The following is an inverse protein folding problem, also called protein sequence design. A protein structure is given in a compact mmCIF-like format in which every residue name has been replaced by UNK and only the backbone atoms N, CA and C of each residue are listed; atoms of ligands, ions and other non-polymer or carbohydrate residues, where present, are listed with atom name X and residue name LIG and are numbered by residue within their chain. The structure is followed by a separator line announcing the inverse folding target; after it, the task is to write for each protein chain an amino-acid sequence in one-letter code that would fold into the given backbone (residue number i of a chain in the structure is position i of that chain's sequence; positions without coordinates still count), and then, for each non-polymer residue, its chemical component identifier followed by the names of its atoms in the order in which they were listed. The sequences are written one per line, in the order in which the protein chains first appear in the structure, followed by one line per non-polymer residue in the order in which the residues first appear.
data_IF_375258928265
#
_entry.id   IF_375258928265
#
_cell.length_a   1.000
_cell.length_b   1.000
_cell.length_c   1.000
_cell.angle_alpha   90.00
_cell.angle_beta   90.00
_cell.angle_gamma   90.00
#
_symmetry.space_group_name_H-M   'P 1'
#
loop_
_entity.id
_entity.type
_entity.pdbx_description
1 polymer ?
#
# COMPACT_ATOMS: atom_id res chain seq x y z
N UNK A 1 5.89 -24.03 -0.82
CA UNK A 1 4.69 -24.22 -0.24
C UNK A 1 5.24 -25.13 1.23
N UNK A 2 5.63 -25.54 1.91
CA UNK A 2 6.16 -26.08 2.85
C UNK A 2 6.19 -24.93 4.13
N UNK A 3 7.62 -24.04 3.26
CA UNK A 3 7.98 -22.81 4.00
C UNK A 3 7.22 -22.06 4.61
N UNK A 4 5.97 -21.74 4.09
CA UNK A 4 4.88 -20.79 4.03
C UNK A 4 4.25 -21.44 5.10
N UNK A 5 3.60 -22.62 5.11
CA UNK A 5 3.40 -23.91 5.94
C UNK A 5 3.67 -23.32 7.49
N UNK A 6 5.12 -23.64 7.76
CA UNK A 6 5.91 -23.43 9.01
C UNK A 6 5.92 -22.42 9.35
N UNK A 7 6.17 -21.39 8.63
CA UNK A 7 6.05 -19.73 8.97
C UNK A 7 4.70 -19.58 9.56
N UNK A 8 3.22 -19.71 8.91
CA UNK A 8 2.34 -19.37 9.51
C UNK A 8 2.04 -19.95 10.60
N UNK A 9 2.62 -21.75 10.65
CA UNK A 9 1.92 -22.25 12.25
C UNK A 9 3.04 -21.87 13.52
N UNK A 10 3.99 -21.54 13.00
CA UNK A 10 4.96 -20.72 14.06
C UNK A 10 4.42 -19.37 14.33
N UNK A 11 4.04 -18.17 13.55
CA UNK A 11 3.31 -17.22 13.93
C UNK A 11 2.14 -17.09 14.48
N UNK A 12 0.95 -18.45 14.41
CA UNK A 12 -0.02 -18.99 14.92
C UNK A 12 0.35 -18.95 16.47
N UNK A 13 1.24 -19.83 16.74
CA UNK A 13 1.83 -20.66 18.02
C UNK A 13 2.22 -19.15 19.02
N UNK A 14 2.60 -18.26 18.28
CA UNK A 14 3.68 -17.32 18.48
C UNK A 14 1.76 -16.15 19.28
N UNK A 15 1.29 -16.04 18.42
CA UNK A 15 -0.31 -15.65 19.12
C UNK A 15 -0.81 -16.01 19.64
N UNK A 16 -1.39 -17.13 19.89
CA UNK A 16 -1.79 -17.99 21.35
C UNK A 16 -1.26 -17.57 21.92
N UNK A 17 0.19 -17.83 22.53
CA UNK A 17 0.82 -17.33 23.75
C UNK A 17 0.68 -16.11 23.76
N UNK A 18 0.37 -15.36 23.20
CA UNK A 18 0.17 -13.45 23.28
C UNK A 18 -1.11 -13.78 24.05
N UNK A 19 -2.16 -14.32 23.36
CA UNK A 19 -3.66 -14.56 23.63
C UNK A 19 -3.73 -15.13 25.27
N UNK A 20 -3.18 -15.97 25.25
CA UNK A 20 -2.96 -16.83 26.90
C UNK A 20 -2.72 -16.05 28.00
N UNK A 21 -1.64 -14.84 27.35
CA UNK A 21 -1.01 -13.77 28.61
C UNK A 21 -2.34 -12.83 28.65
N UNK A 22 -2.56 -12.60 27.58
CA UNK A 22 -4.38 -11.15 27.51
C UNK A 22 -5.35 -12.24 28.79
N UNK A 23 -5.73 -13.28 28.72
CA UNK A 23 -7.04 -13.78 29.37
C UNK A 23 -6.87 -13.85 30.57
N UNK A 24 -5.17 -13.58 31.38
CA UNK A 24 -5.64 -13.83 32.90
C UNK A 24 -5.82 -12.21 32.82
N UNK A 25 -6.87 -11.94 33.23
CA UNK A 25 -7.19 -10.37 33.73
C UNK A 25 -6.17 -8.70 33.69
N UNK A 26 -6.61 -8.73 32.17
CA UNK A 26 -5.72 -7.15 31.75
C UNK A 26 -5.11 -6.39 32.67
N UNK A 27 -5.95 -5.95 33.64
CA UNK A 27 -5.54 -4.90 34.64
C UNK A 27 -4.79 -5.67 35.60
N UNK A 28 -4.71 -7.41 35.61
CA UNK A 28 -3.32 -7.11 36.94
C UNK A 28 -1.73 -7.63 35.97
N UNK A 29 -2.10 -7.88 34.21
CA UNK A 29 -1.13 -7.60 33.50
C UNK A 29 -0.57 -5.98 33.46
N UNK A 30 -0.92 -5.31 33.56
CA UNK A 30 -0.38 -3.74 33.37
C UNK A 30 0.22 -3.36 35.38
N UNK A 31 0.00 -3.98 36.22
CA UNK A 31 0.33 -3.97 37.13
C UNK A 31 1.76 -3.45 37.41
N UNK A 32 2.48 -2.67 38.30
CA UNK A 32 3.81 -1.72 38.54
C UNK A 32 4.72 -2.58 38.87
N UNK A 33 4.85 -4.40 38.55
CA UNK A 33 5.61 -5.08 37.92
C UNK A 33 6.63 -4.99 37.11
N UNK A 34 7.70 -5.30 36.86
CA UNK A 34 9.33 -5.49 36.05
C UNK A 34 8.49 -6.59 34.72
N UNK A 35 7.69 -7.15 34.87
CA UNK A 35 7.22 -9.07 34.55
C UNK A 35 5.45 -7.98 33.67
N UNK A 36 5.08 -7.23 33.79
CA UNK A 36 4.02 -6.30 33.30
C UNK A 36 4.06 -5.90 31.82
N UNK A 37 2.85 -6.14 31.32
CA UNK A 37 2.71 -5.79 30.17
C UNK A 37 3.22 -4.23 29.60
N UNK A 38 3.01 -3.91 30.48
CA UNK A 38 3.08 -2.27 30.84
C UNK A 38 3.83 -1.79 31.26
N UNK A 39 4.80 -2.38 31.83
CA UNK A 39 5.72 -2.21 32.39
C UNK A 39 7.28 -2.03 31.78
N UNK A 40 8.02 -0.66 32.12
CA UNK A 40 8.95 -0.51 30.92
C UNK A 40 10.41 -1.83 30.85
N UNK A 41 10.25 -2.36 32.11
CA UNK A 41 10.96 -3.64 31.75
C UNK A 41 10.95 -4.19 30.77
N UNK A 42 9.77 -4.94 30.44
CA UNK A 42 9.54 -5.96 29.34
C UNK A 42 9.96 -5.62 28.24
N UNK A 43 10.56 -4.89 27.52
CA UNK A 43 10.75 -4.74 26.40
C UNK A 43 12.09 -4.94 25.86
N UNK A 44 12.79 -5.94 26.20
CA UNK A 44 14.30 -6.30 26.14
C UNK A 44 14.20 -7.26 24.76
N UNK A 45 12.89 -7.49 24.05
CA UNK A 45 13.06 -8.71 23.42
C UNK A 45 11.68 -8.17 22.29
N UNK A 46 11.68 -8.89 21.47
CA UNK A 46 10.54 -8.83 19.91
C UNK A 46 9.60 -8.78 20.70
N UNK A 47 8.86 -9.78 20.91
CA UNK A 47 7.81 -10.60 21.40
C UNK A 47 6.69 -9.93 22.61
N UNK A 48 7.84 -9.35 23.35
CA UNK A 48 7.09 -8.43 24.09
C UNK A 48 6.62 -7.08 23.45
N UNK A 49 7.32 -6.07 22.50
CA UNK A 49 6.96 -4.90 21.80
C UNK A 49 5.78 -5.56 21.16
N UNK A 50 6.03 -6.73 20.41
CA UNK A 50 4.84 -6.90 19.91
C UNK A 50 3.17 -7.36 20.66
N UNK A 51 3.74 -7.54 21.55
CA UNK A 51 2.54 -7.48 22.79
C UNK A 51 2.06 -6.85 23.14
N UNK A 52 2.82 -5.82 23.31
CA UNK A 52 2.53 -4.05 23.87
C UNK A 52 1.88 -3.48 22.70
N UNK A 53 2.39 -3.56 21.36
CA UNK A 53 1.76 -3.06 20.50
C UNK A 53 0.22 -3.34 19.84
N UNK A 54 0.06 -4.57 19.63
CA UNK A 54 -1.40 -5.27 20.11
C UNK A 54 -2.17 -4.75 21.36
N UNK A 55 -1.48 -4.68 22.47
CA UNK A 55 -2.26 -4.28 23.60
C UNK A 55 -2.54 -3.26 23.53
N UNK A 56 -1.69 -2.42 22.85
CA UNK A 56 -2.45 -0.40 23.37
C UNK A 56 -2.80 -0.35 21.41
N UNK A 57 -2.65 -1.15 20.67
CA UNK A 57 -3.54 -1.14 19.20
C UNK A 57 -5.53 -1.24 19.73
N UNK A 58 -6.33 -0.51 18.86
CA UNK A 58 -7.52 0.08 18.62
C UNK A 58 -8.02 -1.38 18.68
N UNK A 59 -8.96 -1.88 18.83
CA UNK A 59 -10.37 -2.45 18.85
C UNK A 59 -10.69 -2.80 17.28
N UNK A 60 -10.86 -1.60 16.75
CA UNK A 60 -11.12 -0.92 14.99
C UNK A 60 -10.28 -0.34 14.84
N UNK A 61 -9.73 -0.21 13.63
CA UNK A 61 -9.00 0.73 12.99
C UNK A 61 -9.41 1.32 11.79
N UNK A 62 -9.77 2.35 11.39
CA UNK A 62 -9.72 2.66 9.99
C UNK A 62 -9.16 4.35 9.89
N UNK A 63 -7.83 3.37 8.71
CA UNK A 63 -7.17 4.75 8.50
C UNK A 63 -7.44 6.04 7.51
N UNK A 64 -8.89 5.60 7.32
CA UNK A 64 -9.94 6.60 6.70
C UNK A 64 -10.95 7.68 7.53
N UNK A 65 -10.70 6.84 8.87
CA UNK A 65 -11.17 8.44 9.43
C UNK A 65 -9.86 8.92 10.18
N UNK A 66 -10.29 10.47 9.46
CA UNK A 66 -9.65 11.48 10.49
C UNK A 66 -9.35 11.72 11.47
N UNK A 67 -10.46 11.62 12.45
CA UNK A 67 -10.78 11.06 13.98
C UNK A 67 -9.42 10.26 14.50
N UNK A 68 -8.99 9.72 14.13
CA UNK A 68 -8.02 8.39 14.68
C UNK A 68 -6.81 8.77 14.34
N UNK A 69 -6.56 9.51 13.21
CA UNK A 69 -5.50 9.90 12.88
C UNK A 69 -4.97 11.72 13.08
N UNK A 70 -5.65 11.97 14.10
CA UNK A 70 -5.32 13.53 14.55
C UNK A 70 -6.02 14.63 13.32
N UNK A 71 -6.77 13.98 12.71
CA UNK A 71 -7.31 15.21 11.81
C UNK A 71 -6.96 15.38 9.94
N UNK A 72 -6.41 14.11 9.71
CA UNK A 72 -5.51 13.93 8.24
C UNK A 72 -6.18 12.53 7.93
N UNK A 73 -6.25 12.26 6.74
CA UNK A 73 -6.47 10.98 6.10
C UNK A 73 -5.03 10.77 5.32
N UNK A 74 -4.55 9.89 5.53
CA UNK A 74 -3.14 9.39 4.85
C UNK A 74 -3.64 8.41 3.53
N UNK A 75 -5.07 8.22 3.78
CA UNK A 75 -5.23 7.30 2.47
C UNK A 75 -5.68 7.86 1.48
N UNK A 76 -5.25 7.91 0.00
CA UNK A 76 -5.53 9.18 -1.36
C UNK A 76 -6.94 8.20 -2.13
N UNK A 77 -7.26 9.21 -2.28
CA UNK A 77 -8.66 8.63 -3.35
C UNK A 77 -8.49 7.67 -4.00
N UNK A 78 -9.63 6.73 -4.30
CA UNK A 78 -9.46 5.96 -5.13
C UNK A 78 -9.15 6.15 -6.61
N UNK A 79 -8.45 5.04 -7.12
CA UNK A 79 -8.08 5.46 -8.84
C UNK A 79 -8.46 4.06 -9.46
N UNK A 80 -8.47 4.21 -10.88
CA UNK A 80 -9.49 3.11 -11.44
C UNK A 80 -7.89 2.59 -13.08
N UNK A 81 -7.82 1.57 -12.56
CA UNK A 81 -6.80 1.40 -13.66
C UNK A 81 -6.99 0.62 -14.97
N UNK A 82 -8.52 0.65 -15.18
CA UNK A 82 -9.29 0.55 -16.21
C UNK A 82 -8.89 -0.96 -16.78
N UNK A 83 -8.98 -1.26 -17.75
CA UNK A 83 -8.84 -2.91 -18.07
C UNK A 83 -7.17 -3.69 -18.09
N UNK A 84 -6.74 -2.53 -18.09
CA UNK A 84 -5.24 -3.07 -17.93
C UNK A 84 -4.63 -3.95 -16.67
N UNK A 85 -3.89 -4.91 -16.20
CA UNK A 85 -3.18 -5.52 -15.60
C UNK A 85 -2.18 -4.75 -14.59
N UNK A 86 -3.07 -3.65 -13.94
CA UNK A 86 -1.56 -2.35 -13.23
C UNK A 86 -1.78 -2.52 -11.72
N UNK A 87 -2.58 -3.56 -11.02
CA UNK A 87 -3.59 -3.41 -9.77
C UNK A 87 -1.93 -3.12 -8.97
N UNK A 88 -0.84 -3.99 -9.16
CA UNK A 88 0.02 -4.08 -8.39
C UNK A 88 0.87 -2.72 -8.27
N UNK A 89 1.06 -2.01 -9.32
CA UNK A 89 1.61 -0.49 -9.59
C UNK A 89 0.66 0.77 -9.08
N UNK A 90 -0.69 0.04 -9.24
CA UNK A 90 -1.80 0.94 -7.84
C UNK A 90 -1.80 0.94 -6.55
N UNK A 91 -1.50 -0.37 -6.10
CA UNK A 91 -1.84 -0.67 -4.75
C UNK A 91 -0.15 -0.10 -3.82
N UNK A 92 1.45 -0.70 -4.59
CA UNK A 92 2.79 -0.07 -4.13
C UNK A 92 2.30 1.80 -4.33
N UNK A 93 1.92 2.01 -5.73
CA UNK A 93 1.77 3.54 -5.23
C UNK A 93 1.14 4.27 -4.05
N UNK A 94 -0.18 3.42 -3.93
CA UNK A 94 -0.79 3.93 -2.81
C UNK A 94 -0.84 4.26 -1.13
N UNK A 95 0.13 2.68 -1.21
CA UNK A 95 0.56 2.21 -0.13
C UNK A 95 1.61 3.15 0.31
N UNK A 96 2.29 3.80 -0.75
CA UNK A 96 3.82 4.84 -0.61
C UNK A 96 3.23 6.36 -0.05
N UNK A 97 2.00 6.43 -0.86
CA UNK A 97 1.50 7.88 -0.76
C UNK A 97 1.21 7.92 0.74
N UNK A 98 0.25 6.43 1.39
CA UNK A 98 -0.20 6.67 2.89
C UNK A 98 0.79 6.93 3.55
N UNK A 99 2.57 6.34 3.37
CA UNK A 99 3.10 6.16 4.27
C UNK A 99 3.95 8.01 4.11
N UNK A 100 3.91 8.28 2.94
CA UNK A 100 4.38 9.87 3.00
C UNK A 100 3.24 10.65 3.66
N UNK A 101 2.27 10.76 3.34
CA UNK A 101 0.92 11.27 4.09
C UNK A 101 1.14 11.14 6.00
N UNK A 102 1.30 9.44 5.93
CA UNK A 102 1.66 9.27 8.08
C UNK A 102 2.61 9.93 8.72
N UNK A 103 3.89 9.89 7.82
CA UNK A 103 4.72 10.26 7.86
C UNK A 103 4.73 12.52 8.18
N UNK A 104 4.39 12.51 7.28
CA UNK A 104 4.12 14.53 7.29
C UNK A 104 3.20 14.87 8.06
N UNK A 105 2.03 13.78 8.70
CA UNK A 105 0.74 14.23 9.06
C UNK A 105 0.12 15.07 8.35
N UNK A 106 -0.05 14.68 6.91
CA UNK A 106 -0.99 15.67 5.91
C UNK A 106 -1.66 14.59 5.25
N UNK A 107 -2.95 15.29 4.54
CA UNK A 107 -3.60 14.43 3.62
C UNK A 107 -3.12 13.80 2.45
N UNK A 108 -3.30 12.41 2.02
CA UNK A 108 -2.91 12.04 0.53
C UNK A 108 -3.81 12.82 -0.40
N UNK A 109 -2.75 12.94 -1.51
CA UNK A 109 -3.53 13.76 -2.70
C UNK A 109 -3.58 15.25 -2.92
N UNK A 110 -2.60 15.88 -1.27
CA UNK A 110 -2.19 17.36 -0.78
C UNK A 110 -1.00 17.55 -2.10
N UNK A 111 -1.13 19.09 -1.67
CA UNK A 111 0.52 19.92 -2.09
C UNK A 111 1.82 18.94 -1.78
N UNK A 112 1.56 18.46 -0.53
CA UNK A 112 3.29 18.52 0.08
C UNK A 112 3.37 16.75 -0.13
N UNK A 113 2.12 15.94 -0.34
CA UNK A 113 2.30 14.56 -0.06
C UNK A 113 1.17 14.24 -1.91
N UNK A 114 1.69 14.53 -2.56
CA UNK A 114 1.07 14.55 -3.60
C UNK A 114 0.69 12.97 -4.58
N UNK A 115 -0.16 12.96 -5.28
CA UNK A 115 -0.60 11.58 -6.01
C UNK A 115 0.50 11.06 -6.82
N UNK A 116 0.83 9.92 -6.25
CA UNK A 116 2.22 9.49 -7.37
C UNK A 116 1.52 8.57 -8.77
N UNK A 117 2.23 8.72 -9.25
CA UNK A 117 1.75 7.75 -10.81
C UNK A 117 2.10 6.45 -10.88
N UNK A 118 0.83 5.83 -11.15
CA UNK A 118 0.90 4.69 -11.40
C UNK A 118 1.77 3.84 -12.49
N UNK A 119 1.45 4.55 -13.46
CA UNK A 119 1.93 4.45 -14.78
C UNK A 119 4.02 4.93 -15.27
N UNK A 120 4.04 5.77 -14.15
CA UNK A 120 5.37 6.24 -14.27
C UNK A 120 6.31 4.78 -13.41
N UNK A 121 5.71 4.33 -12.46
CA UNK A 121 6.17 3.54 -11.74
C UNK A 121 6.15 1.92 -12.36
N UNK A 122 5.12 1.78 -13.57
CA UNK A 122 4.67 0.46 -13.97
C UNK A 122 5.63 0.85 -15.14
N UNK A 123 5.25 1.83 -16.21
CA UNK A 123 5.65 1.41 -17.62
C UNK A 123 7.51 2.08 -17.81
N UNK A 124 7.60 2.75 -16.97
CA UNK A 124 8.50 3.65 -16.67
C UNK A 124 9.64 2.59 -16.14
N UNK A 125 9.34 2.07 -15.03
CA UNK A 125 10.02 1.11 -13.76
C UNK A 125 10.44 -0.45 -14.51
N UNK A 126 9.73 -1.06 -15.32
CA UNK A 126 10.64 -2.07 -15.77
C UNK A 126 10.94 -1.73 -17.52
N UNK A 127 11.86 -3.15 -17.87
CA UNK A 127 11.91 -3.20 -19.07
C UNK A 127 10.69 -4.07 -19.73
N UNK A 128 10.53 -3.20 -21.29
CA UNK A 128 9.17 -3.22 -21.38
C UNK A 128 8.24 -4.23 -21.71
N UNK A 129 8.81 -5.67 -21.88
CA UNK A 129 8.51 -6.88 -22.10
C UNK A 129 7.85 -8.05 -20.59
N UNK A 130 8.02 -7.37 -19.77
CA UNK A 130 7.30 -7.47 -18.06
C UNK A 130 6.54 -7.28 -17.54
N UNK A 131 6.43 -5.85 -18.16
CA UNK A 131 4.98 -4.51 -17.40
C UNK A 131 4.60 -4.19 -18.51
N UNK A 132 2.88 -4.63 -19.36
CA UNK A 132 2.71 -4.37 -20.06
C UNK A 132 0.82 -4.87 -19.33
N UNK A 133 -0.07 -4.15 -20.09
CA UNK A 133 -1.62 -4.33 -19.49
C UNK A 133 -2.03 -6.11 -19.55
N UNK A 134 -1.00 -6.65 -20.36
CA UNK A 134 -1.85 -8.14 -20.39
C UNK A 134 -1.02 -9.18 -19.49
N UNK A 135 0.13 -8.24 -19.00
CA UNK A 135 0.49 -9.39 -18.23
C UNK A 135 1.06 -8.85 -16.47
N UNK A 136 0.88 -7.72 -16.55
CA UNK A 136 0.87 -7.25 -14.77
C UNK A 136 2.48 -7.60 -14.02
N UNK A 137 2.50 -6.66 -13.28
CA UNK A 137 3.72 -6.86 -11.75
C UNK A 137 3.51 -7.84 -10.92
N UNK A 138 4.45 -8.47 -10.64
CA UNK A 138 4.30 -8.66 -8.84
C UNK A 138 4.78 -7.81 -8.23
N UNK A 139 4.44 -7.78 -6.49
CA UNK A 139 4.28 -6.66 -5.56
C UNK A 139 6.50 -6.75 -5.36
N UNK A 140 7.05 -8.23 -5.28
CA UNK A 140 8.26 -7.86 -5.11
C UNK A 140 8.94 -7.29 -6.56
N UNK A 141 9.12 -7.19 -7.56
CA UNK A 141 9.33 -6.61 -8.34
C UNK A 141 9.08 -4.83 -8.44
N UNK A 142 7.98 -4.59 -7.95
CA UNK A 142 7.56 -3.19 -7.76
C UNK A 142 7.78 -2.33 -6.55
N UNK A 143 8.00 -3.06 -5.93
CA UNK A 143 8.63 -2.42 -4.76
C UNK A 143 9.94 -2.42 -4.65
N UNK A 144 10.80 -3.41 -5.42
CA UNK A 144 12.05 -3.38 -5.55
C UNK A 144 12.62 -2.14 -6.98
N UNK A 145 11.81 -1.55 -7.48
CA UNK A 145 11.43 -0.63 -8.31
C UNK A 145 11.50 0.64 -7.82
N UNK A 146 10.29 0.61 -7.08
CA UNK A 146 9.83 1.89 -6.15
C UNK A 146 11.40 2.57 -4.95
N UNK A 147 11.77 1.15 -4.28
CA UNK A 147 13.05 1.33 -3.56
C UNK A 147 14.29 1.50 -4.23
N UNK A 148 14.59 1.40 -5.55
CA UNK A 148 15.57 1.63 -6.21
C UNK A 148 16.12 3.55 -7.01
N UNK A 149 14.00 4.07 -7.12
CA UNK A 149 13.98 5.09 -7.92
C UNK A 149 14.19 5.72 -6.82
N UNK A 150 14.73 7.31 -6.66
CA UNK A 150 14.92 8.16 -6.19
C UNK A 150 13.67 9.13 -6.29
N UNK A 151 13.01 9.59 -7.41
CA UNK A 151 11.65 9.97 -7.79
C UNK A 151 10.67 9.08 -8.60
N UNK A 152 9.70 9.22 -8.39
CA UNK A 152 8.41 8.88 -9.02
C UNK A 152 7.80 10.45 -9.53
N UNK A 153 7.48 10.30 -10.44
CA UNK A 153 6.67 11.39 -10.89
C UNK A 153 5.22 11.11 -10.39
N UNK A 154 4.38 12.30 -10.25
CA UNK A 154 3.23 12.75 -9.58
C UNK A 154 1.69 12.42 -11.09
N UNK A 155 0.96 11.43 -10.29
CA UNK A 155 -0.72 11.69 -11.26
C UNK A 155 -0.09 13.01 -11.91
N UNK A 156 0.10 14.26 -11.99
CA UNK A 156 -0.39 15.11 -12.29
C UNK A 156 0.17 15.47 -13.72
N UNK A 157 1.26 15.20 -13.15
CA UNK A 157 2.98 14.82 -14.66
C UNK A 157 2.53 13.89 -15.42
N UNK A 158 2.18 12.90 -14.85
CA UNK A 158 1.90 11.39 -15.95
C UNK A 158 0.68 10.84 -15.08
N UNK A 159 -0.72 11.05 -15.80
CA UNK A 159 -1.60 10.44 -15.30
C UNK A 159 -1.92 9.03 -16.11
N UNK A 160 -2.29 7.79 -15.21
CA UNK A 160 -2.72 6.86 -16.03
C UNK A 160 -3.86 6.94 -17.03
N UNK A 161 -3.61 6.36 -17.84
CA UNK A 161 -4.22 6.04 -19.12
C UNK A 161 -4.25 4.66 -19.56
N UNK A 162 -5.88 4.15 -19.59
CA UNK A 162 -5.72 2.50 -20.40
C UNK A 162 -5.23 2.65 -21.99
N UNK A 163 -4.36 2.81 -22.07
CA UNK A 163 -3.94 2.94 -23.38
C UNK A 163 -3.78 2.23 -24.33
N UNK A 164 -3.54 0.98 -23.99
CA UNK A 164 -4.37 -0.15 -25.52
C UNK A 164 -5.27 0.24 -26.39
N UNK A 165 -6.31 1.48 -25.99
CA UNK A 165 -7.22 1.79 -26.96
C UNK A 165 -6.43 3.05 -27.75
N UNK A 166 -5.63 4.03 -27.11
CA UNK A 166 -5.46 4.87 -28.13
C UNK A 166 -4.67 4.46 -29.12
N UNK A 167 -4.00 3.64 -29.91
CA UNK A 167 -3.34 3.46 -30.83
C UNK A 167 -4.54 3.03 -32.10
N UNK A 168 -5.50 2.12 -31.51
CA UNK A 168 -6.97 2.11 -32.45
C UNK A 168 -7.54 3.62 -32.24
N UNK A 169 -7.91 4.15 -31.54
CA UNK A 169 -8.78 6.02 -31.45
C UNK A 169 -7.68 6.71 -32.43
N UNK A 170 -6.78 6.22 -32.97
CA UNK A 170 -6.12 7.41 -33.54
C UNK A 170 -5.74 6.52 -35.28
N UNK A 171 -5.82 5.20 -35.89
CA UNK A 171 -5.92 4.73 -36.81
C UNK A 171 -7.40 4.90 -37.39
N UNK A 172 -8.81 4.63 -36.83
CA UNK A 172 -9.73 5.36 -37.10
C UNK A 172 -10.34 6.71 -37.72
N UNK A 173 -9.28 7.79 -37.54
CA UNK A 173 -9.70 9.30 -37.90
C UNK A 173 -8.78 9.55 -39.00
N UNK A 174 -8.65 8.43 -40.00
CA UNK A 174 -7.87 8.56 -41.53
C UNK A 174 -8.99 8.00 -42.52
N UNK A 175 -10.06 7.57 -42.17
CA UNK A 175 -10.94 7.71 -43.54
C UNK A 175 -11.46 8.60 -43.90
N UNK A 176 -10.66 9.62 -45.24
CA UNK A 176 -11.09 10.15 -45.68
C UNK A 176 -12.29 10.16 -46.70
N UNK A 177 -13.33 11.34 -46.00
CA UNK A 177 -14.66 11.69 -46.62
C UNK A 177 -14.85 10.97 -48.24
N UNK A 178 -15.93 10.64 -48.68
CA UNK A 178 -16.19 10.16 -49.89
C UNK A 178 -16.32 11.55 -50.86
N UNK A 179 -15.44 11.23 -51.96
CA UNK A 179 -15.81 12.27 -53.09
C UNK A 179 -16.98 12.32 -53.42
N UNK A 180 -17.77 13.25 -53.61
CA UNK A 180 -18.59 13.97 -54.42
C UNK A 180 -18.74 13.42 -55.58
N UNK A 181 -19.64 12.87 -56.25
CA UNK A 181 -19.96 12.78 -57.44
C UNK A 181 -20.63 14.09 -58.31
N UNK A 182 -20.15 14.28 -59.79
CA UNK A 182 -20.73 15.17 -59.95
C UNK A 182 -21.62 15.11 -60.85
#
# INVERSE_FOLDING_TARGET
MQALQTTYSATMASADKLRAAWTTTLRASCGAGSTSLCGSAAYDNAAARDALLLATSPTAYDSRDVKLNGGFNPISAPADQGDCNACVSFSVAAAAEAAMATVLRKNAGGPLTPRLSPRDLYFCGSNSDEANCVYGWTFNKALAELSKRKTIDTWSCLPFVNIENVLLAGARRRAAPPANPA
#
